data_IF_453460081778
#
_entry.id   IF_453460081778
#
_cell.length_a   1.000
_cell.length_b   1.000
_cell.length_c   1.000
_cell.angle_alpha   90.00
_cell.angle_beta   90.00
_cell.angle_gamma   90.00
#
_symmetry.space_group_name_H-M   'P 1'
#
loop_
_entity.id
_entity.type
_entity.pdbx_description
1 polymer ?
#
# COMPACT_ATOMS: atom_id res chain seq x y z
N UNK A 1 -11.96 62.40 45.00
CA UNK A 1 -11.30 61.33 44.39
C UNK A 1 -12.27 60.32 44.45
N UNK A 2 -12.74 59.38 43.26
CA UNK A 2 -13.46 58.43 43.12
C UNK A 2 -13.01 57.61 43.63
N UNK A 3 -13.81 56.61 43.53
CA UNK A 3 -13.38 54.93 44.00
C UNK A 3 -14.41 54.11 43.85
N UNK A 4 -15.44 53.80 42.37
CA UNK A 4 -16.01 52.82 42.08
C UNK A 4 -15.32 51.87 42.17
N UNK A 5 -15.08 50.39 42.51
CA UNK A 5 -14.63 49.24 42.54
C UNK A 5 -16.31 48.28 41.86
N UNK A 6 -15.93 48.23 40.61
CA UNK A 6 -16.94 46.60 40.16
C UNK A 6 -16.20 45.37 40.50
N UNK A 7 -16.49 44.32 41.04
CA UNK A 7 -15.26 43.24 40.98
C UNK A 7 -16.06 42.81 39.35
N UNK A 8 -14.77 42.59 38.85
CA UNK A 8 -14.85 41.72 37.44
C UNK A 8 -15.24 40.60 37.38
N UNK A 9 -16.00 40.26 36.88
CA UNK A 9 -16.54 38.43 36.27
C UNK A 9 -15.39 38.01 35.48
N UNK A 10 -14.79 37.36 35.97
CA UNK A 10 -13.97 36.51 35.48
C UNK A 10 -13.93 35.03 34.88
N UNK A 11 -14.93 35.41 33.07
CA UNK A 11 -16.34 33.82 32.93
C UNK A 11 -14.42 33.09 32.42
N UNK A 12 -14.42 32.17 32.71
CA UNK A 12 -13.32 30.65 32.35
C UNK A 12 -13.77 29.92 31.35
N UNK A 13 -13.61 30.54 30.49
CA UNK A 13 -14.19 29.69 28.80
C UNK A 13 -13.55 28.19 28.90
N UNK A 14 -14.18 27.48 28.40
CA UNK A 14 -13.69 25.90 28.33
C UNK A 14 -13.28 25.63 27.16
N UNK A 15 -12.89 26.15 26.54
CA UNK A 15 -12.23 24.94 25.08
C UNK A 15 -12.56 23.95 24.94
N UNK A 16 -13.37 23.11 24.86
CA UNK A 16 -13.48 22.21 24.07
C UNK A 16 -12.33 21.92 23.09
N UNK A 17 -11.75 21.19 22.97
CA UNK A 17 -10.28 21.15 21.76
C UNK A 17 -11.30 19.68 21.41
N UNK A 18 -12.32 19.73 20.20
CA UNK A 18 -12.51 18.71 19.28
C UNK A 18 -11.26 18.48 18.56
N UNK A 19 -11.38 17.38 18.95
CA UNK A 19 -10.52 15.79 18.51
C UNK A 19 -11.28 16.01 16.88
N UNK A 20 -10.55 16.12 16.04
CA UNK A 20 -10.94 15.34 14.42
C UNK A 20 -10.26 13.84 14.35
N UNK A 21 -11.85 13.04 14.34
CA UNK A 21 -10.84 12.25 13.84
C UNK A 21 -11.21 12.13 12.50
N UNK A 22 -10.53 11.97 11.67
CA UNK A 22 -10.68 11.96 10.09
C UNK A 22 -10.94 10.23 10.18
N UNK A 23 -12.30 10.02 9.49
CA UNK A 23 -13.20 9.09 9.23
C UNK A 23 -11.63 8.53 8.62
N UNK A 24 -11.52 7.03 8.70
CA UNK A 24 -10.66 6.31 7.85
C UNK A 24 -11.90 6.11 6.65
N UNK A 25 -11.69 6.18 5.79
CA UNK A 25 -12.29 6.38 4.23
C UNK A 25 -12.09 4.21 4.17
N UNK A 26 -12.94 3.94 4.59
CA UNK A 26 -12.60 2.47 3.76
C UNK A 26 -12.98 1.95 2.49
N UNK A 27 -12.26 1.49 1.22
CA UNK A 27 -12.69 1.37 0.72
C UNK A 27 -13.68 0.88 0.17
N UNK A 28 -14.23 1.72 -0.55
CA UNK A 28 -15.53 1.03 -1.27
C UNK A 28 -15.40 -0.09 -1.86
N UNK A 29 -16.82 -0.96 -2.22
CA UNK A 29 -17.00 -2.71 -2.94
C UNK A 29 -16.47 -2.07 -4.44
N UNK A 30 -17.04 -0.87 -4.47
CA UNK A 30 -16.47 -0.59 -6.17
C UNK A 30 -15.06 -0.61 -6.39
N UNK A 31 -14.15 0.43 -5.20
CA UNK A 31 -13.00 0.33 -5.29
C UNK A 31 -12.24 -0.40 -5.54
N UNK A 32 -12.79 -1.93 -4.50
CA UNK A 32 -12.10 -3.08 -4.42
C UNK A 32 -11.97 -4.05 -5.60
N UNK A 33 -13.00 -3.54 -6.47
CA UNK A 33 -13.57 -4.90 -7.68
C UNK A 33 -13.04 -4.00 -8.74
N UNK A 34 -12.15 -2.96 -9.29
CA UNK A 34 -11.39 -2.25 -9.79
C UNK A 34 -10.57 -2.57 -10.26
N UNK A 35 -9.60 -2.65 -11.30
CA UNK A 35 -8.01 -2.47 -11.59
C UNK A 35 -7.74 -1.27 -12.25
N UNK A 36 -7.06 -0.70 -12.77
CA UNK A 36 -6.03 -0.11 -13.21
C UNK A 36 -4.98 -0.47 -14.23
N UNK A 37 -4.83 -0.36 -15.52
CA UNK A 37 -3.54 -0.27 -16.37
C UNK A 37 -2.86 0.81 -17.24
N UNK A 38 -1.66 0.98 -17.97
CA UNK A 38 -1.78 1.72 -18.94
C UNK A 38 -1.22 0.86 -20.02
N UNK A 39 -2.23 1.12 -20.82
CA UNK A 39 -2.10 0.71 -22.38
C UNK A 39 -1.33 2.00 -23.38
N UNK A 40 -1.14 1.30 -24.67
CA UNK A 40 -0.45 2.43 -25.76
C UNK A 40 -1.54 2.01 -26.59
N UNK A 41 -2.11 3.08 -26.49
CA UNK A 41 -3.32 3.26 -27.50
C UNK A 41 -4.81 2.49 -27.16
N UNK A 42 -5.41 2.56 -27.76
CA UNK A 42 -7.35 2.31 -27.28
C UNK A 42 -8.00 0.96 -28.23
N UNK A 43 -7.15 0.78 -29.63
CA UNK A 43 -7.02 -0.55 -30.02
C UNK A 43 -7.68 -1.58 -29.25
N UNK A 44 -8.40 -2.67 -29.78
CA UNK A 44 -8.59 -3.87 -29.21
C UNK A 44 -7.06 -4.86 -28.87
N UNK A 45 -6.20 -5.22 -29.49
CA UNK A 45 -4.80 -5.74 -29.33
C UNK A 45 -4.25 -5.21 -28.05
N UNK A 46 -4.18 -3.95 -27.60
CA UNK A 46 -3.23 -3.19 -26.92
C UNK A 46 -4.89 -3.39 -25.13
N UNK A 47 -6.01 -3.34 -25.86
CA UNK A 47 -7.40 -3.56 -24.67
C UNK A 47 -7.11 -5.01 -24.05
N UNK A 48 -6.78 -6.57 -25.10
CA UNK A 48 -6.62 -7.41 -24.14
C UNK A 48 -5.57 -7.76 -23.65
N UNK A 49 -4.42 -7.13 -23.74
CA UNK A 49 -2.97 -7.44 -22.76
C UNK A 49 -3.69 -6.64 -21.90
N UNK A 50 -4.15 -5.24 -21.69
CA UNK A 50 -4.81 -4.30 -20.59
C UNK A 50 -5.61 -5.23 -19.69
N UNK A 51 -6.78 -5.77 -20.43
CA UNK A 51 -7.65 -6.95 -19.34
C UNK A 51 -6.84 -7.69 -18.90
N UNK A 52 -5.95 -8.43 -19.50
CA UNK A 52 -5.00 -9.49 -19.05
C UNK A 52 -4.38 -8.99 -17.38
N UNK A 53 -3.93 -7.80 -17.82
CA UNK A 53 -3.42 -7.58 -16.16
C UNK A 53 -4.11 -6.99 -15.13
N UNK A 54 -5.35 -5.88 -15.77
CA UNK A 54 -6.23 -5.78 -15.08
C UNK A 54 -6.92 -6.80 -14.12
N UNK A 55 -6.94 -8.29 -15.23
CA UNK A 55 -7.32 -9.91 -14.17
C UNK A 55 -6.60 -9.35 -13.12
N UNK A 56 -5.00 -9.97 -13.04
CA UNK A 56 -4.10 -10.45 -12.41
C UNK A 56 -4.32 -9.14 -11.42
N UNK A 57 -4.23 -7.84 -11.70
CA UNK A 57 -4.47 -6.74 -10.04
C UNK A 57 -5.34 -6.85 -9.60
N UNK A 58 -6.48 -6.67 -10.08
CA UNK A 58 -8.22 -7.60 -9.50
C UNK A 58 -8.06 -8.61 -8.52
N UNK A 59 -7.67 -9.38 -8.84
CA UNK A 59 -7.82 -11.19 -8.33
C UNK A 59 -6.55 -10.74 -6.83
N UNK A 60 -5.51 -10.43 -6.97
CA UNK A 60 -4.19 -9.63 -5.97
C UNK A 60 -5.01 -8.78 -5.05
N UNK A 61 -5.56 -7.62 -5.51
CA UNK A 61 -6.20 -6.84 -4.51
C UNK A 61 -7.56 -6.87 -4.16
N UNK A 62 -8.56 -7.61 -4.35
CA UNK A 62 -9.39 -8.53 -3.78
C UNK A 62 -9.03 -9.63 -2.98
N UNK A 63 -7.63 -10.63 -3.11
CA UNK A 63 -7.66 -11.51 -2.12
C UNK A 63 -6.73 -10.88 -0.99
N UNK A 64 -5.52 -10.25 -1.78
CA UNK A 64 -4.59 -9.99 -0.57
C UNK A 64 -3.44 -11.09 -0.89
N UNK A 65 -3.99 -12.26 -2.13
CA UNK A 65 -2.96 -13.44 -2.06
C UNK A 65 -2.08 -13.10 -3.62
N UNK A 66 -0.93 -12.30 -3.65
CA UNK A 66 0.02 -12.02 -4.50
C UNK A 66 0.57 -13.68 -5.21
N UNK A 67 0.18 -15.22 -4.79
CA UNK A 67 0.71 -15.93 -5.37
C UNK A 67 -0.18 -16.40 -6.76
N UNK A 68 -1.95 -16.02 -6.65
CA UNK A 68 -2.40 -16.71 -7.68
C UNK A 68 -2.04 -15.88 -8.84
N UNK A 69 -1.05 -15.11 -9.22
CA UNK A 69 -0.44 -14.69 -10.54
C UNK A 69 0.63 -15.72 -11.18
N UNK A 70 1.19 -16.64 -10.49
CA UNK A 70 2.17 -17.37 -10.56
C UNK A 70 1.55 -18.83 -10.59
N UNK A 71 -0.03 -18.91 -10.57
CA UNK A 71 -0.78 -20.68 -10.67
C UNK A 71 -0.76 -20.56 -12.14
N UNK A 72 -0.50 -21.90 -12.78
CA UNK A 72 -0.78 -22.41 -13.77
C UNK A 72 -1.71 -21.79 -14.54
N UNK A 73 -2.79 -22.47 -13.61
CA UNK A 73 -4.47 -22.18 -13.97
C UNK A 73 -4.85 -20.41 -14.78
N UNK A 74 -3.42 -19.24 -14.41
CA UNK A 74 -3.90 -17.89 -14.44
C UNK A 74 -4.08 -18.02 -15.91
N UNK A 75 -2.93 -19.04 -16.90
CA UNK A 75 -3.06 -18.77 -17.96
C UNK A 75 -4.11 -18.51 -18.93
N UNK A 76 -5.19 -20.06 -18.52
CA UNK A 76 -6.26 -19.94 -19.41
C UNK A 76 -7.19 -19.06 -18.96
N UNK A 77 -6.74 -18.30 -17.82
CA UNK A 77 -7.55 -17.23 -17.20
C UNK A 77 -7.56 -15.73 -17.84
N UNK A 78 -6.19 -15.57 -18.16
CA UNK A 78 -5.78 -14.79 -18.95
C UNK A 78 -6.20 -14.49 -20.06
N UNK A 79 -6.65 -15.63 -21.01
CA UNK A 79 -6.59 -15.64 -22.44
C UNK A 79 -8.60 -14.96 -22.57
N UNK A 80 -8.71 -15.59 -21.46
CA UNK A 80 -10.49 -15.02 -21.49
C UNK A 80 -11.12 -14.12 -20.37
N UNK A 81 -9.60 -13.03 -20.46
CA UNK A 81 -9.82 -11.98 -19.65
C UNK A 81 -10.83 -10.53 -19.73
N UNK A 82 -11.18 -10.79 -21.00
CA UNK A 82 -12.68 -10.04 -21.89
C UNK A 82 -13.60 -10.34 -21.13
N UNK A 83 -14.02 -11.47 -21.14
CA UNK A 83 -15.45 -12.35 -20.53
C UNK A 83 -15.47 -11.44 -19.07
N UNK A 84 -14.57 -11.51 -18.34
CA UNK A 84 -14.73 -10.84 -16.96
C UNK A 84 -15.34 -9.45 -17.03
N UNK A 85 -14.31 -8.80 -17.16
CA UNK A 85 -15.01 -7.51 -17.42
C UNK A 85 -15.99 -6.96 -17.68
N UNK A 86 -16.51 -6.10 -16.32
CA UNK A 86 -17.99 -5.73 -16.71
C UNK A 86 -18.07 -4.67 -17.22
N UNK A 87 -16.99 -3.46 -17.19
CA UNK A 87 -17.38 -2.16 -17.74
C UNK A 87 -15.34 -1.92 -17.79
N UNK A 88 -15.30 -0.82 -18.84
CA UNK A 88 -13.68 -0.27 -18.79
C UNK A 88 -14.05 1.42 -19.14
N UNK A 89 -13.36 1.88 -18.81
CA UNK A 89 -13.00 3.31 -19.21
C UNK A 89 -12.11 3.60 -19.76
N UNK A 90 -11.03 4.41 -20.29
CA UNK A 90 -10.31 5.31 -20.74
C UNK A 90 -9.99 6.70 -20.06
N UNK A 91 -8.89 7.01 -19.89
CA UNK A 91 -8.51 8.15 -19.58
C UNK A 91 -6.96 8.65 -20.38
N UNK A 92 -7.21 9.41 -21.61
CA UNK A 92 -5.59 10.08 -22.05
C UNK A 92 -5.19 10.98 -21.05
N UNK A 93 -3.89 10.26 -21.14
CA UNK A 93 -2.52 10.66 -19.74
C UNK A 93 -2.02 11.51 -20.26
N UNK A 94 -1.97 12.07 -21.35
CA UNK A 94 -1.35 13.16 -22.06
C UNK A 94 -2.42 14.52 -22.21
N UNK A 95 -4.19 14.37 -22.09
CA UNK A 95 -4.59 14.94 -22.28
C UNK A 95 -4.54 16.48 -22.50
N UNK A 96 -4.75 17.20 -23.74
CA UNK A 96 -4.29 18.77 -23.75
C UNK A 96 -3.14 18.87 -24.34
N UNK A 97 -2.00 17.87 -24.19
CA UNK A 97 -1.09 17.54 -24.93
C UNK A 97 -1.45 17.50 -27.05
N UNK A 98 -0.71 18.59 -28.06
CA UNK A 98 -1.16 18.64 -29.34
C UNK A 98 -0.77 17.26 -29.55
N UNK A 99 -1.24 16.67 -30.66
CA UNK A 99 -0.43 15.23 -31.18
C UNK A 99 0.01 15.73 -32.35
N UNK A 100 1.84 15.62 -33.05
CA UNK A 100 2.66 15.72 -33.93
C UNK A 100 2.05 15.16 -35.44
N UNK A 101 1.94 14.26 -34.98
CA UNK A 101 1.65 13.00 -35.86
C UNK A 101 0.66 12.03 -36.09
N UNK A 102 0.44 11.38 -36.89
CA UNK A 102 -0.63 9.92 -36.86
C UNK A 102 -0.54 8.83 -35.43
N UNK A 103 1.34 8.49 -36.06
CA UNK A 103 1.46 7.83 -35.30
C UNK A 103 1.55 8.09 -33.85
N UNK A 104 1.42 9.36 -33.35
CA UNK A 104 1.54 9.84 -31.85
C UNK A 104 0.00 9.93 -31.30
N UNK A 105 -1.31 9.46 -32.46
CA UNK A 105 -2.27 9.29 -31.89
C UNK A 105 -3.06 7.71 -31.65
N UNK A 106 -1.91 6.81 -32.43
CA UNK A 106 -2.30 5.22 -32.12
C UNK A 106 -1.37 5.06 -30.95
N UNK A 107 -0.26 4.95 -30.94
CA UNK A 107 0.66 5.19 -30.00
C UNK A 107 0.47 5.50 -28.33
N UNK A 108 -0.78 6.76 -28.47
CA UNK A 108 -0.69 7.56 -27.16
C UNK A 108 -0.99 6.45 -25.71
N UNK A 109 -0.36 6.84 -24.83
CA UNK A 109 -1.05 6.09 -23.72
C UNK A 109 -1.68 6.48 -22.74
N UNK A 110 -2.99 5.67 -22.33
CA UNK A 110 -3.61 5.68 -21.58
C UNK A 110 -4.07 5.11 -20.92
N UNK A 111 -4.90 4.90 -19.83
CA UNK A 111 -5.30 4.81 -18.61
C UNK A 111 -6.65 4.11 -18.54
N UNK A 112 -6.31 2.53 -18.86
CA UNK A 112 -6.97 1.71 -18.85
C UNK A 112 -7.54 0.89 -17.56
N UNK A 113 -9.15 1.38 -16.76
CA UNK A 113 -9.67 0.79 -16.11
C UNK A 113 -10.94 0.09 -16.18
N UNK A 114 -10.28 -1.09 -15.85
CA UNK A 114 -11.83 -2.25 -15.52
C UNK A 114 -12.23 -2.32 -14.48
N UNK A 115 -13.30 -2.39 -14.55
CA UNK A 115 -14.60 -2.78 -13.45
C UNK A 115 -14.83 -4.35 -13.71
N UNK A 116 -15.39 -4.74 -12.38
CA UNK A 116 -15.45 -6.14 -12.42
C UNK A 116 -17.07 -5.99 -11.28
N UNK A 117 -17.55 -7.26 -11.59
CA UNK A 117 -18.97 -7.87 -10.69
C UNK A 117 -18.06 -8.28 -9.53
N UNK A 118 -18.25 -8.17 -8.11
CA UNK A 118 -17.82 -9.21 -7.24
C UNK A 118 -18.07 -10.41 -6.77
N UNK A 119 -19.11 -11.09 -7.52
CA UNK A 119 -19.63 -12.12 -7.84
C UNK A 119 -19.00 -13.01 -9.08
N UNK A 120 -18.15 -12.46 -9.64
CA UNK A 120 -17.19 -12.93 -10.96
C UNK A 120 -16.15 -12.96 -10.37
N UNK A 121 -15.67 -12.24 -9.61
CA UNK A 121 -14.18 -12.44 -9.09
C UNK A 121 -13.88 -13.10 -8.24
N UNK A 122 -15.16 -13.25 -6.97
CA UNK A 122 -15.14 -14.45 -6.06
C UNK A 122 -14.97 -15.77 -6.19
N UNK A 123 -15.97 -15.64 -7.40
CA UNK A 123 -16.06 -17.48 -8.42
C UNK A 123 -14.78 -17.95 -8.84
N UNK A 124 -14.19 -16.82 -9.49
CA UNK A 124 -12.09 -17.02 -9.71
C UNK A 124 -11.66 -16.82 -8.75
N UNK A 125 -11.71 -16.11 -7.69
CA UNK A 125 -10.79 -16.70 -6.50
C UNK A 125 -11.18 -17.91 -5.80
N UNK A 126 -12.30 -18.93 -6.30
CA UNK A 126 -12.64 -20.03 -5.55
C UNK A 126 -12.25 -20.80 -6.24
N UNK A 127 -12.08 -20.53 -7.77
CA UNK A 127 -11.34 -21.66 -8.51
C UNK A 127 -9.91 -21.51 -8.81
N UNK A 128 -9.58 -21.03 -8.14
CA UNK A 128 -7.70 -20.28 -7.76
C UNK A 128 -7.82 -21.40 -6.46
N UNK A 129 -8.27 -21.65 -5.73
CA UNK A 129 -8.24 -21.96 -4.31
C UNK A 129 -7.53 -21.03 -3.06
N UNK A 130 -8.54 -19.46 -3.96
CA UNK A 130 -7.94 -18.48 -2.92
C UNK A 130 -9.15 -17.75 -2.38
N UNK A 131 -9.41 -17.00 -1.57
CA UNK A 131 -10.69 -16.08 -1.13
C UNK A 131 -10.50 -14.78 -1.05
N UNK A 132 -11.43 -13.99 -1.00
CA UNK A 132 -11.28 -12.54 -1.11
C UNK A 132 -10.96 -11.97 0.54
N UNK A 133 -10.39 -11.01 1.20
CA UNK A 133 -9.81 -10.28 1.79
C UNK A 133 -11.30 -10.04 2.69
N UNK A 134 -11.50 -10.51 3.88
CA UNK A 134 -13.15 -10.48 4.47
C UNK A 134 -12.56 -9.19 5.73
N UNK A 135 -13.44 -8.03 5.41
CA UNK A 135 -13.11 -6.90 6.69
C UNK A 135 -12.06 -5.87 6.16
N UNK A 136 -12.02 -4.88 7.01
CA UNK A 136 -11.47 -3.62 6.66
C UNK A 136 -9.93 -3.72 6.62
N UNK A 137 -9.52 -3.18 5.60
CA UNK A 137 -7.33 -3.22 5.11
C UNK A 137 -6.94 -2.09 6.29
N UNK A 138 -6.28 -3.06 7.34
CA UNK A 138 -6.02 -2.05 9.14
C UNK A 138 -4.76 -1.30 8.54
N UNK A 139 -4.94 -0.07 9.34
CA UNK A 139 -3.81 1.21 8.88
C UNK A 139 -2.33 0.17 9.70
N UNK A 140 -1.31 0.03 8.70
CA UNK A 140 -0.41 -0.18 9.50
C UNK A 140 0.80 1.03 9.96
N UNK A 141 1.79 0.45 11.05
CA UNK A 141 2.69 1.43 11.21
C UNK A 141 3.72 0.66 11.02
N UNK A 142 4.92 1.54 9.98
CA UNK A 142 6.10 1.08 9.28
C UNK A 142 7.00 1.46 10.38
N UNK A 143 7.70 0.21 10.61
CA UNK A 143 9.04 0.66 11.51
C UNK A 143 10.22 0.36 10.76
N UNK A 144 10.77 0.85 9.75
CA UNK A 144 12.34 0.55 8.94
C UNK A 144 13.36 1.64 9.22
N UNK A 145 14.18 0.09 8.98
CA UNK A 145 15.56 1.04 9.21
C UNK A 145 16.30 0.81 7.60
N UNK A 146 16.94 1.91 7.33
CA UNK A 146 17.58 2.18 6.34
C UNK A 146 19.35 2.30 6.99
N UNK A 147 19.89 1.37 5.39
CA UNK A 147 21.72 1.13 5.71
C UNK A 147 22.23 1.41 4.86
N UNK A 148 23.02 2.51 4.57
CA UNK A 148 23.77 2.28 3.01
C UNK A 148 25.26 3.45 3.60
N UNK A 149 25.83 2.14 3.60
CA UNK A 149 27.32 2.32 3.42
C UNK A 149 27.23 3.66 5.17
N UNK A 150 27.96 4.64 5.85
CA UNK A 150 27.77 5.27 6.78
C UNK A 150 26.74 5.71 7.05
N UNK A 151 25.55 5.43 6.28
CA UNK A 151 23.76 6.41 6.17
C UNK A 151 23.19 5.03 6.79
N UNK A 152 23.12 4.90 8.52
CA UNK A 152 22.22 4.71 8.96
C UNK A 152 21.14 5.26 9.58
N UNK A 153 19.84 5.18 9.92
CA UNK A 153 19.06 5.60 10.36
C UNK A 153 17.39 5.29 10.33
N UNK A 154 16.51 5.58 11.12
CA UNK A 154 14.97 4.98 11.01
C UNK A 154 14.01 5.99 10.32
N UNK A 155 13.55 5.21 9.28
CA UNK A 155 12.36 6.03 8.76
C UNK A 155 11.28 6.59 9.79
N UNK A 156 11.12 8.15 9.87
CA UNK A 156 10.21 8.13 10.56
C UNK A 156 9.43 9.88 9.85
N UNK A 157 7.74 9.46 10.64
CA UNK A 157 6.97 10.43 9.81
C UNK A 157 7.67 12.36 9.97
N UNK A 158 8.52 12.50 10.61
CA UNK A 158 8.77 13.84 10.55
C UNK A 158 10.87 14.11 10.25
N UNK A 159 10.70 12.94 9.60
CA UNK A 159 12.31 13.49 9.15
C UNK A 159 12.11 13.52 7.28
N UNK A 160 12.98 14.84 7.08
CA UNK A 160 13.22 15.29 5.85
C UNK A 160 13.60 14.50 4.99
N UNK A 161 15.04 13.61 5.31
CA UNK A 161 15.92 12.83 4.46
C UNK A 161 14.44 11.61 3.72
N UNK A 162 13.65 11.00 4.39
CA UNK A 162 13.20 10.18 4.55
C UNK A 162 11.82 10.14 3.17
N UNK A 163 11.60 11.62 2.75
CA UNK A 163 10.57 11.79 1.75
C UNK A 163 9.85 11.01 0.91
N UNK A 164 11.38 10.98 -0.49
CA UNK A 164 11.25 9.95 -1.20
C UNK A 164 10.99 8.51 -0.78
N UNK A 165 11.74 7.81 0.19
CA UNK A 165 10.94 6.68 0.85
C UNK A 165 9.73 6.35 0.83
N UNK A 166 8.93 7.63 1.89
CA UNK A 166 7.66 7.27 2.25
C UNK A 166 6.67 7.58 1.19
N UNK A 167 6.90 8.26 0.00
CA UNK A 167 6.10 7.95 -1.08
C UNK A 167 6.16 7.11 -1.92
N UNK A 168 7.18 6.76 -2.02
CA UNK A 168 7.26 5.41 -2.92
C UNK A 168 6.59 3.82 -1.86
N UNK A 169 6.65 3.54 -0.17
CA UNK A 169 6.02 2.96 0.50
C UNK A 169 4.27 3.85 0.51
N UNK A 170 3.88 4.79 0.31
CA UNK A 170 2.58 5.20 0.08
C UNK A 170 2.08 4.46 -1.52
N UNK A 171 2.74 4.57 -2.69
CA UNK A 171 2.56 4.59 -3.79
C UNK A 171 2.67 2.95 -3.81
N UNK A 172 3.25 2.02 -2.84
CA UNK A 172 3.13 0.49 -2.96
C UNK A 172 2.07 0.32 -1.87
N UNK A 173 1.18 1.12 -1.35
CA UNK A 173 0.24 0.79 -0.27
C UNK A 173 -1.11 0.83 -1.73
N UNK A 174 -1.28 1.76 -2.65
CA UNK A 174 -2.12 2.04 -3.35
C UNK A 174 -2.72 0.92 -3.83
N UNK A 175 -2.00 0.22 -5.05
CA UNK A 175 -2.72 -0.77 -5.89
C UNK A 175 -3.31 -1.75 -4.74
N UNK A 176 -2.88 -2.32 -3.77
CA UNK A 176 -3.69 -3.15 -2.62
C UNK A 176 -4.75 -2.52 -1.76
N UNK A 177 -5.03 -0.73 -2.08
CA UNK A 177 -5.40 -0.23 -0.56
C UNK A 177 -5.20 0.15 0.54
N UNK A 178 -3.97 -0.41 0.74
CA UNK A 178 -3.88 -0.68 1.95
C UNK A 178 -3.41 0.82 2.50
N UNK A 179 -2.84 0.74 3.78
CA UNK A 179 -3.45 2.14 4.37
C UNK A 179 -1.95 1.80 5.41
N UNK A 180 -0.60 2.73 5.26
CA UNK A 180 0.54 2.83 6.27
C UNK A 180 0.52 4.30 6.43
N UNK A 181 1.25 4.27 7.78
CA UNK A 181 1.74 5.52 8.60
C UNK A 181 3.16 5.05 9.16
N UNK A 182 4.29 6.23 8.75
CA UNK A 182 5.31 6.05 9.51
C UNK A 182 4.97 6.77 11.41
N UNK A 183 5.71 5.88 12.36
CA UNK A 183 5.84 6.98 13.75
C UNK A 183 6.41 7.77 13.42
N UNK A 184 6.20 8.94 14.77
CA UNK A 184 6.99 10.59 14.50
C UNK A 184 8.32 9.53 15.82
N UNK A 185 9.21 10.32 15.47
CA UNK A 185 10.50 10.04 16.20
C UNK A 185 10.48 9.98 18.02
N UNK A 186 9.94 10.86 18.42
CA UNK A 186 9.26 10.53 19.41
C UNK A 186 8.02 9.64 20.01
N UNK A 187 7.77 8.99 19.10
CA UNK A 187 6.71 7.89 19.36
C UNK A 187 7.75 6.37 19.37
N UNK A 188 9.03 6.50 19.04
CA UNK A 188 9.63 5.24 18.78
C UNK A 188 10.06 4.75 20.28
N UNK A 189 10.22 5.17 21.45
CA UNK A 189 10.32 5.14 23.20
C UNK A 189 11.48 4.60 22.82
N UNK A 190 12.53 5.61 22.26
CA UNK A 190 14.04 5.40 22.25
C UNK A 190 14.30 4.12 21.82
N UNK A 191 14.16 3.74 20.98
CA UNK A 191 14.46 2.68 19.76
C UNK A 191 15.37 3.20 18.53
N UNK A 192 16.41 2.89 19.09
CA UNK A 192 17.63 3.64 17.69
C UNK A 192 17.34 1.98 16.23
N UNK A 193 18.07 2.63 15.22
CA UNK A 193 18.43 1.40 14.49
C UNK A 193 18.65 0.08 14.24
N UNK A 194 19.61 0.22 15.27
CA UNK A 194 20.18 -1.03 15.88
C UNK A 194 18.73 -2.52 17.02
N UNK A 195 18.35 -1.24 17.87
CA UNK A 195 17.53 -1.84 18.62
C UNK A 195 15.96 -2.25 17.72
N UNK A 196 15.29 -1.47 17.09
CA UNK A 196 14.46 -1.53 16.22
C UNK A 196 14.58 -2.93 15.39
N UNK A 197 16.19 -2.89 14.76
CA UNK A 197 16.15 -4.12 13.81
C UNK A 197 15.96 -5.20 14.79
N UNK A 198 15.96 -5.78 15.71
CA UNK A 198 16.22 -6.71 16.96
C UNK A 198 14.77 -6.75 17.72
N UNK A 199 13.92 -5.89 17.60
CA UNK A 199 13.09 -5.74 18.65
C UNK A 199 12.18 -6.54 18.13
N UNK A 200 11.38 -7.55 19.42
CA UNK A 200 10.27 -8.28 19.20
C UNK A 200 8.75 -7.40 18.55
N UNK A 201 7.83 -8.25 18.21
CA UNK A 201 6.63 -7.95 17.15
C UNK A 201 6.05 -7.52 18.28
N UNK A 202 5.70 -8.32 19.42
CA UNK A 202 4.65 -7.85 20.60
C UNK A 202 4.88 -6.13 20.83
N UNK A 203 6.32 -5.85 21.00
CA UNK A 203 7.10 -4.39 21.37
C UNK A 203 6.25 -3.47 20.26
N UNK A 204 6.23 -3.93 19.03
CA UNK A 204 6.53 -2.91 17.61
C UNK A 204 4.83 -2.84 17.70
N UNK A 205 4.17 -3.53 17.72
CA UNK A 205 2.49 -3.68 18.04
C UNK A 205 2.20 -2.60 19.05
N UNK A 206 2.39 -2.66 20.22
CA UNK A 206 2.32 -1.78 21.09
C UNK A 206 2.55 -0.13 21.00
N UNK A 207 3.66 -0.19 20.14
CA UNK A 207 4.02 1.37 19.80
C UNK A 207 3.46 1.50 18.19
N UNK A 208 2.92 0.56 17.30
CA UNK A 208 1.92 1.08 16.86
C UNK A 208 1.03 1.28 17.09
N UNK A 209 0.16 0.58 17.69
CA UNK A 209 -1.20 1.28 18.41
C UNK A 209 -1.56 2.34 19.44
N UNK A 210 -0.39 2.88 20.60
CA UNK A 210 0.07 4.06 20.70
C UNK A 210 0.15 5.27 19.27
N UNK A 211 0.80 4.68 18.37
CA UNK A 211 0.78 5.54 16.95
C UNK A 211 -0.38 5.70 16.52
N UNK A 212 -2.17 5.16 16.49
CA UNK A 212 -2.77 5.05 16.05
C UNK A 212 -2.79 3.90 14.46
N UNK A 213 -2.06 2.90 14.68
CA UNK A 213 -2.09 2.01 13.99
C UNK A 213 -2.74 0.53 14.04
N UNK A 214 -3.44 -0.16 13.68
CA UNK A 214 -3.61 -1.46 14.00
C UNK A 214 -2.30 -2.47 14.94
N UNK A 215 -1.39 -2.14 13.89
CA UNK A 215 -0.37 -3.53 13.85
C UNK A 215 1.02 -2.70 13.08
N UNK A 216 2.02 -3.43 13.92
CA UNK A 216 3.39 -3.29 12.96
C UNK A 216 3.83 -3.91 11.69
N UNK A 217 4.39 -3.54 10.89
CA UNK A 217 5.52 -3.95 9.78
C UNK A 217 6.52 -3.70 10.03
N UNK A 218 7.47 -4.29 10.72
CA UNK A 218 9.21 -3.94 10.89
C UNK A 218 9.64 -4.50 9.71
N UNK A 219 10.53 -3.08 9.20
CA UNK A 219 11.54 -3.36 8.24
C UNK A 219 12.95 -2.95 8.23
N UNK A 220 13.61 -3.68 7.04
CA UNK A 220 15.27 -3.31 7.56
C UNK A 220 15.77 -3.44 5.74
N UNK A 221 15.83 -2.25 5.29
CA UNK A 221 16.77 -2.66 4.02
C UNK A 221 17.97 -1.89 4.23
N UNK A 222 18.63 -2.52 3.46
CA UNK A 222 20.66 -2.58 3.44
C UNK A 222 21.13 -2.67 1.84
N UNK A 223 21.70 -1.39 1.55
CA UNK A 223 22.22 -1.46 0.29
C UNK A 223 23.67 -2.83 0.08
N UNK A 224 23.66 -3.07 -0.90
CA UNK A 224 24.76 -3.99 -1.14
C UNK A 224 25.14 -3.72 -2.46
N UNK A 225 26.68 -3.87 -2.91
CA UNK A 225 27.17 -3.22 -3.82
C UNK A 225 27.41 -5.12 -4.71
N UNK A 226 27.32 -5.74 -3.99
CA UNK A 226 27.28 -7.13 -4.68
C UNK A 226 25.84 -7.49 -5.37
N UNK A 227 24.72 -7.50 -4.87
CA UNK A 227 23.34 -7.38 -5.33
C UNK A 227 23.06 -6.19 -6.47
N UNK A 228 23.96 -5.17 -6.00
CA UNK A 228 23.49 -3.96 -7.01
C UNK A 228 22.47 -3.52 -6.95
N UNK A 229 21.82 -3.69 -5.46
CA UNK A 229 20.87 -2.96 -5.22
C UNK A 229 20.18 -3.41 -3.97
N UNK A 230 19.00 -3.29 -3.08
CA UNK A 230 18.49 -3.12 -1.92
C UNK A 230 18.78 -4.30 -1.26
N UNK A 231 18.61 -4.96 -0.27
CA UNK A 231 18.56 -6.58 0.40
C UNK A 231 17.33 -5.82 1.55
N UNK A 232 16.26 -6.40 1.43
CA UNK A 232 15.37 -5.93 2.19
C UNK A 232 14.48 -7.39 3.00
N UNK A 233 14.55 -7.00 4.12
CA UNK A 233 14.27 -8.07 5.70
C UNK A 233 12.74 -7.94 5.83
N UNK A 234 11.61 -8.45 6.35
CA UNK A 234 10.26 -7.94 6.73
C UNK A 234 9.81 -8.81 7.69
N UNK A 235 9.31 -7.84 8.42
CA UNK A 235 8.35 -9.07 9.63
C UNK A 235 7.03 -8.32 9.94
N UNK A 236 6.38 -9.00 9.93
CA UNK A 236 4.49 -8.51 10.78
C UNK A 236 4.50 -10.34 11.22
N UNK A 237 3.59 -9.89 12.56
CA UNK A 237 2.40 -10.71 13.89
C UNK A 237 1.74 -10.78 13.47
N UNK A 238 0.77 -11.87 13.04
CA UNK A 238 -0.63 -11.64 12.76
C UNK A 238 -1.04 -13.37 13.76
N UNK A 239 -2.03 -13.34 14.57
CA UNK A 239 -2.43 -14.17 15.41
C UNK A 239 -1.51 -14.73 16.38
N UNK A 240 -0.63 -14.36 16.58
CA UNK A 240 0.45 -15.21 17.77
C UNK A 240 1.72 -15.62 16.47
N UNK A 241 1.53 -15.93 15.25
CA UNK A 241 2.44 -15.56 14.49
C UNK A 241 3.39 -15.00 13.97
N UNK A 242 4.54 -14.70 14.06
CA UNK A 242 5.57 -14.02 13.39
C UNK A 242 5.81 -14.63 11.71
N UNK A 243 5.69 -13.48 10.62
CA UNK A 243 5.70 -14.00 9.02
C UNK A 243 6.74 -13.47 9.11
N UNK A 244 7.60 -13.56 8.52
CA UNK A 244 9.11 -13.48 7.28
C UNK A 244 9.51 -13.41 6.06
N UNK A 245 10.05 -12.32 5.45
CA UNK A 245 9.90 -11.88 3.99
C UNK A 245 10.45 -11.25 3.43
N UNK A 246 11.29 -11.66 2.40
CA UNK A 246 12.90 -10.93 1.83
C UNK A 246 12.93 -10.75 0.56
N UNK A 247 13.31 -9.43 -0.30
CA UNK A 247 14.01 -9.26 -1.43
C UNK A 247 15.68 -8.96 -1.23
N UNK A 248 16.15 -9.27 -2.70
CA UNK A 248 17.46 -9.12 -2.74
C UNK A 248 17.93 -8.63 -4.32
N UNK A 249 18.80 -7.78 -4.12
CA UNK A 249 19.24 -6.91 -5.43
C UNK A 249 18.01 -6.21 -5.95
N UNK A 250 17.22 -5.26 -5.57
CA UNK A 250 15.92 -4.44 -5.36
C UNK A 250 16.02 -3.20 -5.75
N UNK A 251 15.23 -2.22 -6.09
CA UNK A 251 15.21 -0.96 -5.43
C UNK A 251 14.72 -0.87 -4.34
N UNK A 252 14.67 0.74 -4.22
CA UNK A 252 13.76 0.74 -2.41
C UNK A 252 12.26 0.80 -3.22
N UNK A 253 11.83 1.05 -4.13
CA UNK A 253 10.33 1.27 -4.83
C UNK A 253 9.92 -0.48 -4.50
N UNK A 254 10.48 -1.56 -5.19
CA UNK A 254 10.53 -2.87 -5.29
C UNK A 254 10.72 -3.65 -3.92
N UNK A 255 11.24 -3.46 -3.21
CA UNK A 255 11.27 -3.62 -1.80
C UNK A 255 10.34 -3.17 -0.83
N UNK A 256 9.38 -2.05 -1.08
CA UNK A 256 8.42 -1.54 -0.53
C UNK A 256 7.21 -2.28 -1.40
N UNK A 257 7.03 -2.27 -2.44
CA UNK A 257 5.77 -3.26 -3.18
C UNK A 257 5.30 -4.78 -2.49
N UNK A 258 6.93 -5.55 -2.42
CA UNK A 258 7.21 -6.57 -1.58
C UNK A 258 6.62 -6.56 -0.30
N UNK A 259 7.34 -5.81 0.41
CA UNK A 259 6.45 -5.28 1.80
C UNK A 259 4.85 -5.49 1.76
N UNK A 260 4.31 -4.55 1.45
CA UNK A 260 2.94 -4.60 1.39
C UNK A 260 2.23 -5.44 0.52
N UNK A 261 2.51 -6.39 -0.41
CA UNK A 261 1.97 -7.36 -0.63
C UNK A 261 2.42 -8.48 0.07
N UNK A 262 3.92 -8.59 0.59
CA UNK A 262 3.27 -9.45 1.58
C UNK A 262 2.99 -9.30 3.06
N UNK A 263 2.60 -8.17 3.44
CA UNK A 263 1.67 -7.95 4.81
C UNK A 263 0.09 -8.10 4.16
N UNK A 264 -0.40 -7.56 3.29
CA UNK A 264 -1.54 -8.23 2.53
C UNK A 264 -1.55 -9.35 2.10
N UNK A 265 -1.07 -10.15 1.92
CA UNK A 265 -1.06 -12.01 1.99
C UNK A 265 -1.07 -12.28 3.59
N UNK A 266 -0.73 -11.97 4.29
CA UNK A 266 -0.50 -12.44 5.81
C UNK A 266 -1.92 -11.97 6.79
N UNK A 267 -2.26 -10.99 6.06
CA UNK A 267 -3.51 -9.86 6.77
C UNK A 267 -4.83 -10.38 6.38
N UNK A 268 -4.75 -10.75 4.94
CA UNK A 268 -6.05 -11.29 4.31
C UNK A 268 -6.31 -12.77 5.04
N UNK A 269 -5.08 -13.26 5.88
CA UNK A 269 -5.38 -14.38 5.87
C UNK A 269 -5.07 -15.85 4.74
N UNK A 270 -4.00 -15.41 3.96
CA UNK A 270 -3.87 -16.62 2.74
C UNK A 270 -2.70 -16.92 3.16
N UNK A 271 -1.82 -16.57 4.38
CA UNK A 271 -0.56 -17.15 4.76
C UNK A 271 0.54 -16.75 4.09
N UNK A 272 1.41 -17.36 4.40
CA UNK A 272 3.13 -16.92 4.28
C UNK A 272 3.41 -16.32 2.73
N UNK A 273 3.98 -15.09 2.85
CA UNK A 273 4.09 -14.37 1.83
C UNK A 273 5.81 -15.22 0.84
#
# INVERSE_FOLDING_TARGET
MPGFSHPAATAIGLIAICLMSCPAVAATADELYQAQTIVTGTGEPNREIGFKDCLDKVLVRVSGDQRLTQKAQMLALRDKAADFVQSFRYHDRLEGVPIHDEQGTHDRPHDLTCLYKPAVVDKLLAQLGSRPWRGERPLIAVFLTTEQGTKHFVLTADEDRGETMRESFANATGPLLMHASFPKSGQLAGLDDKALRNADMARLDRLAKKAGAVQALAGSIVWSDKELGWIADWRLSDRGKTYRWQARGVSFDEAFRVAVRGAAQVLSGNGQP
#
